data_IF_885062494444
#
_entry.id   IF_885062494444
#
_cell.length_a   1.000
_cell.length_b   1.000
_cell.length_c   1.000
_cell.angle_alpha   90.00
_cell.angle_beta   90.00
_cell.angle_gamma   90.00
#
_symmetry.space_group_name_H-M   'P 1'
#
loop_
_entity.id
_entity.type
_entity.pdbx_description
1 polymer ?
#
# COMPACT_ATOMS: atom_id res chain seq x y z
N UNK A 1 -39.06 41.29 85.12
CA UNK A 1 -39.19 39.82 84.90
C UNK A 1 -39.37 39.36 83.10
N UNK A 2 -40.75 40.22 83.02
CA UNK A 2 -41.54 40.64 81.29
C UNK A 2 -40.20 41.43 80.44
N UNK A 3 -39.80 41.88 80.87
CA UNK A 3 -38.75 42.91 80.11
C UNK A 3 -37.98 41.89 79.52
N UNK A 4 -37.10 41.67 80.62
CA UNK A 4 -36.05 40.09 79.71
C UNK A 4 -36.53 38.74 78.62
N UNK A 5 -37.89 38.93 79.43
CA UNK A 5 -38.78 37.45 78.59
C UNK A 5 -38.65 38.10 76.98
N UNK A 6 -39.21 39.31 76.79
CA UNK A 6 -39.36 39.86 75.66
C UNK A 6 -38.11 39.95 74.72
N UNK A 7 -37.07 40.20 75.42
CA UNK A 7 -35.76 40.04 74.82
C UNK A 7 -35.50 38.73 74.60
N UNK A 8 -35.80 37.54 75.09
CA UNK A 8 -35.27 36.27 74.84
C UNK A 8 -36.43 35.61 73.75
N UNK A 9 -37.70 36.03 73.49
CA UNK A 9 -38.34 35.85 72.69
C UNK A 9 -37.91 36.65 71.19
N UNK A 10 -37.77 37.91 71.30
CA UNK A 10 -37.49 38.37 70.11
C UNK A 10 -36.03 37.92 69.85
N UNK A 11 -35.28 37.39 70.48
CA UNK A 11 -33.62 36.62 69.85
C UNK A 11 -34.26 35.13 69.37
N UNK A 12 -34.89 34.36 69.74
CA UNK A 12 -35.62 33.49 69.67
C UNK A 12 -36.50 33.52 67.98
N UNK A 13 -36.88 34.70 67.82
CA UNK A 13 -37.58 34.63 66.79
C UNK A 13 -36.52 35.37 65.45
N UNK A 14 -35.42 36.08 66.24
CA UNK A 14 -34.28 36.38 65.10
C UNK A 14 -33.62 35.15 64.96
N UNK A 15 -33.34 34.01 65.61
CA UNK A 15 -32.28 33.07 65.26
C UNK A 15 -33.50 32.04 64.30
N UNK A 16 -34.67 32.13 64.57
CA UNK A 16 -35.48 31.30 64.00
C UNK A 16 -35.93 31.62 62.48
N UNK A 17 -35.70 33.04 62.23
CA UNK A 17 -35.45 33.73 60.95
C UNK A 17 -34.44 33.15 60.41
N UNK A 18 -32.96 33.44 60.75
CA UNK A 18 -32.13 33.18 60.39
C UNK A 18 -31.88 31.87 59.86
N UNK A 19 -31.85 31.15 60.50
CA UNK A 19 -32.11 29.65 60.23
C UNK A 19 -32.95 29.77 59.36
N UNK A 20 -33.95 29.85 58.94
CA UNK A 20 -35.38 29.53 58.32
C UNK A 20 -34.69 29.94 57.07
N UNK A 21 -33.70 30.57 56.70
CA UNK A 21 -33.43 31.49 55.28
C UNK A 21 -32.75 30.29 54.22
N UNK A 22 -33.52 30.23 53.72
CA UNK A 22 -32.82 29.41 52.28
C UNK A 22 -31.56 29.83 51.50
N UNK A 23 -30.57 29.76 52.52
CA UNK A 23 -29.12 29.66 51.48
C UNK A 23 -29.26 28.58 50.84
N UNK A 24 -29.05 29.08 49.38
CA UNK A 24 -28.43 28.45 48.22
C UNK A 24 -27.02 27.17 49.01
N UNK A 25 -27.05 26.14 49.16
CA UNK A 25 -26.17 25.44 49.31
C UNK A 25 -24.91 25.75 48.40
N UNK A 26 -23.81 25.61 48.66
CA UNK A 26 -22.65 25.64 47.47
C UNK A 26 -22.26 24.67 46.06
N UNK A 27 -23.58 25.64 44.86
CA UNK A 27 -23.54 24.38 44.08
C UNK A 27 -22.22 24.16 43.63
N UNK A 28 -21.81 22.77 43.60
CA UNK A 28 -20.48 22.42 43.03
C UNK A 28 -20.51 22.65 42.12
N UNK A 29 -21.46 22.95 40.64
CA UNK A 29 -20.93 22.98 39.47
C UNK A 29 -20.34 24.25 39.09
N UNK A 30 -20.34 25.73 39.76
CA UNK A 30 -20.09 26.52 39.19
C UNK A 30 -18.66 27.01 39.13
N UNK A 31 -17.85 26.71 40.81
CA UNK A 31 -16.63 26.44 40.79
C UNK A 31 -15.74 24.99 40.77
N UNK A 32 -16.21 23.71 40.57
CA UNK A 32 -15.95 22.65 40.02
C UNK A 32 -15.58 23.08 38.37
N UNK A 33 -16.46 23.60 37.70
CA UNK A 33 -16.17 23.32 35.94
C UNK A 33 -15.33 24.65 35.77
N UNK A 34 -15.03 25.62 36.78
CA UNK A 34 -13.63 26.81 36.67
C UNK A 34 -12.60 26.30 37.27
N UNK A 35 -12.15 25.33 37.98
CA UNK A 35 -11.02 25.01 38.80
C UNK A 35 -10.56 23.94 38.10
N UNK A 36 -10.96 23.17 37.27
CA UNK A 36 -10.25 21.79 37.10
C UNK A 36 -10.35 21.56 35.29
N UNK A 37 -10.93 22.63 34.50
CA UNK A 37 -10.71 22.44 33.08
C UNK A 37 -9.69 23.06 32.18
N UNK A 38 -8.57 22.28 32.14
CA UNK A 38 -7.02 23.03 30.86
C UNK A 38 -8.12 23.81 29.70
N UNK A 39 -8.39 24.66 29.39
CA UNK A 39 -8.73 25.93 29.01
C UNK A 39 -8.92 25.00 27.09
N UNK A 40 -7.63 24.00 26.97
CA UNK A 40 -8.00 23.29 25.87
C UNK A 40 -9.21 22.30 25.60
N UNK A 41 -9.85 21.99 26.56
CA UNK A 41 -10.59 20.65 26.56
C UNK A 41 -12.35 21.73 26.54
N UNK A 42 -12.64 22.96 26.49
CA UNK A 42 -13.21 24.09 26.82
C UNK A 42 -13.32 24.67 25.53
N UNK A 43 -12.99 24.75 24.82
CA UNK A 43 -12.84 26.18 23.78
C UNK A 43 -12.51 25.51 22.58
N UNK A 44 -12.00 24.21 22.05
CA UNK A 44 -11.87 23.36 20.95
C UNK A 44 -11.44 21.79 20.92
N UNK A 45 -12.45 20.93 21.76
CA UNK A 45 -12.07 19.50 21.35
C UNK A 45 -12.41 19.55 20.03
N UNK A 46 -10.66 19.30 19.47
CA UNK A 46 -10.82 18.96 17.79
C UNK A 46 -11.54 17.13 18.07
N UNK A 47 -12.25 17.33 17.58
CA UNK A 47 -12.63 15.82 16.92
C UNK A 47 -11.76 15.06 16.34
N UNK A 48 -11.64 13.83 16.67
CA UNK A 48 -10.23 12.83 16.67
C UNK A 48 -9.81 12.87 15.27
N UNK A 49 -10.80 13.06 14.31
CA UNK A 49 -10.30 12.90 12.93
C UNK A 49 -9.74 14.40 12.19
N UNK A 50 -9.78 15.35 13.41
CA UNK A 50 -9.31 16.98 13.41
C UNK A 50 -8.02 16.82 14.01
N UNK A 51 -7.69 16.02 14.85
CA UNK A 51 -6.06 15.32 15.62
C UNK A 51 -5.11 14.78 14.63
N UNK A 52 -5.56 14.34 13.66
CA UNK A 52 -5.02 13.57 12.76
C UNK A 52 -3.99 14.48 12.07
N UNK A 53 -5.01 15.82 11.94
CA UNK A 53 -4.45 16.72 10.85
C UNK A 53 -3.42 17.54 11.13
N UNK A 54 -3.71 17.75 12.88
CA UNK A 54 -2.42 18.56 13.66
C UNK A 54 -1.59 17.71 14.39
N UNK A 55 -1.35 16.76 14.53
CA UNK A 55 -0.81 15.77 14.90
C UNK A 55 0.34 15.68 14.16
N UNK A 56 1.78 16.07 14.58
CA UNK A 56 3.18 16.26 13.50
C UNK A 56 3.53 14.46 13.73
N UNK A 57 4.14 14.55 12.46
CA UNK A 57 4.40 13.10 13.08
C UNK A 57 6.06 12.89 13.79
N UNK A 58 6.08 12.01 14.73
CA UNK A 58 7.25 12.18 15.42
C UNK A 58 8.61 12.02 14.45
N UNK A 59 9.61 13.30 14.84
CA UNK A 59 10.74 13.07 13.94
C UNK A 59 11.41 11.82 13.74
N UNK A 60 11.97 11.43 12.49
CA UNK A 60 12.32 10.02 12.68
C UNK A 60 13.88 10.05 13.30
N UNK A 61 14.02 8.81 13.75
CA UNK A 61 15.12 8.88 15.04
C UNK A 61 16.28 9.48 14.46
N UNK A 62 17.22 9.92 15.02
CA UNK A 62 18.14 10.27 13.96
C UNK A 62 19.08 9.29 14.20
N UNK A 63 19.64 9.38 12.62
CA UNK A 63 20.37 8.25 12.06
C UNK A 63 21.86 8.14 13.37
N UNK A 64 22.29 7.62 13.75
CA UNK A 64 23.69 7.37 14.78
C UNK A 64 24.50 7.07 13.60
N UNK A 65 24.67 8.00 12.96
CA UNK A 65 26.05 7.56 11.90
C UNK A 65 27.41 7.24 12.55
N UNK A 66 27.83 6.65 12.05
CA UNK A 66 28.95 5.85 12.66
C UNK A 66 30.34 6.55 12.57
N UNK A 67 31.41 6.52 13.64
CA UNK A 67 32.45 7.79 13.07
C UNK A 67 33.33 7.19 11.55
N UNK A 68 33.31 8.12 11.08
CA UNK A 68 34.45 8.22 10.27
C UNK A 68 34.67 9.98 10.09
N UNK A 69 35.96 10.14 10.34
CA UNK A 69 37.17 11.14 10.36
C UNK A 69 37.10 12.12 9.09
N UNK A 70 37.22 13.64 9.95
CA UNK A 70 36.74 14.94 9.29
C UNK A 70 37.40 15.91 8.21
N UNK A 71 36.87 16.08 7.40
CA UNK A 71 37.21 17.44 6.65
C UNK A 71 36.16 18.53 5.80
N UNK A 72 36.03 19.39 6.00
CA UNK A 72 35.29 20.37 5.69
C UNK A 72 33.89 20.72 5.96
N UNK A 73 34.10 21.77 6.81
CA UNK A 73 33.07 23.16 6.92
C UNK A 73 32.45 23.68 5.50
N UNK A 74 31.18 23.82 5.00
CA UNK A 74 30.74 25.68 5.54
C UNK A 74 29.29 25.64 5.94
N UNK A 75 29.34 26.24 6.63
CA UNK A 75 28.58 27.41 7.50
C UNK A 75 27.34 27.49 6.89
N UNK A 76 25.99 27.12 6.87
CA UNK A 76 25.16 27.42 6.89
C UNK A 76 23.79 27.62 7.96
N UNK A 77 23.62 28.46 8.45
CA UNK A 77 22.43 28.92 9.76
C UNK A 77 21.67 27.99 9.87
N UNK A 78 21.68 27.64 10.93
CA UNK A 78 20.25 27.41 12.02
C UNK A 78 19.06 27.67 11.59
N UNK A 79 18.21 26.92 10.65
CA UNK A 79 16.97 27.23 10.38
C UNK A 79 15.86 26.88 11.01
N UNK A 80 15.86 28.16 12.27
CA UNK A 80 14.39 27.61 13.19
C UNK A 80 13.02 27.75 12.34
N UNK A 81 12.62 26.66 11.92
CA UNK A 81 11.29 26.84 11.25
C UNK A 81 10.13 27.41 12.55
N UNK A 82 10.28 28.85 12.07
CA UNK A 82 8.78 29.65 13.29
C UNK A 82 7.54 29.14 12.59
N UNK A 83 6.77 28.36 13.40
CA UNK A 83 5.24 28.16 12.90
C UNK A 83 4.22 29.06 13.00
N UNK A 84 4.29 29.94 11.98
CA UNK A 84 3.37 31.13 11.88
C UNK A 84 1.78 30.87 11.91
N UNK A 85 1.68 30.76 13.01
CA UNK A 85 -0.15 30.93 13.43
C UNK A 85 -0.84 32.61 12.68
N UNK A 86 -0.71 32.54 11.31
CA UNK A 86 -1.61 33.43 10.48
C UNK A 86 -1.67 33.44 9.41
N UNK A 87 -2.79 32.90 8.42
CA UNK A 87 -2.82 32.98 6.79
C UNK A 87 -2.30 34.01 5.86
N UNK A 88 -1.25 33.68 5.35
CA UNK A 88 -1.24 34.38 4.30
C UNK A 88 0.09 33.79 2.93
N UNK A 89 -0.75 33.46 2.18
CA UNK A 89 -0.29 32.37 0.64
C UNK A 89 1.04 33.41 -0.16
N UNK A 90 2.38 32.54 -0.08
CA UNK A 90 3.19 32.90 -0.66
C UNK A 90 4.05 32.32 -1.73
N UNK A 91 3.13 31.37 -2.74
CA UNK A 91 4.39 30.52 -3.25
C UNK A 91 5.26 31.23 -4.29
N UNK A 92 6.32 31.48 -3.63
CA UNK A 92 7.53 31.31 -4.58
C UNK A 92 8.59 30.43 -5.27
N UNK A 93 8.39 30.35 -6.68
CA UNK A 93 8.74 29.51 -7.24
C UNK A 93 10.65 29.22 -6.90
N UNK A 94 10.72 27.65 -7.38
CA UNK A 94 11.49 27.83 -7.68
C UNK A 94 11.77 26.08 -8.49
N UNK A 95 11.71 26.72 -9.81
CA UNK A 95 12.53 25.70 -10.42
C UNK A 95 13.45 24.72 -10.69
N UNK A 96 13.94 24.01 -10.09
CA UNK A 96 14.91 22.64 -10.43
C UNK A 96 14.42 21.95 -10.04
N UNK A 97 14.73 20.42 -10.69
CA UNK A 97 14.89 19.26 -10.32
C UNK A 97 14.03 18.38 -10.43
N UNK A 98 13.24 18.10 -11.95
CA UNK A 98 12.80 16.47 -11.63
C UNK A 98 12.86 15.16 -10.58
N UNK A 99 11.80 15.78 -10.12
CA UNK A 99 10.75 14.80 -9.38
C UNK A 99 9.36 14.57 -9.27
N UNK A 100 9.00 13.38 -9.91
CA UNK A 100 7.55 13.23 -10.29
C UNK A 100 6.95 12.83 -9.21
N UNK A 101 6.43 14.10 -8.44
CA UNK A 101 5.68 13.62 -6.77
C UNK A 101 4.86 14.60 -7.17
N UNK A 102 3.46 14.76 -6.76
CA UNK A 102 2.48 15.80 -6.57
C UNK A 102 3.03 15.81 -4.52
N UNK A 103 2.95 17.45 -4.74
CA UNK A 103 3.19 17.57 -3.38
C UNK A 103 2.44 16.56 -2.13
N UNK A 104 3.13 16.42 -1.24
CA UNK A 104 2.55 15.35 -0.42
C UNK A 104 1.09 16.25 0.49
N UNK A 105 0.13 16.36 0.04
CA UNK A 105 -0.74 17.04 0.61
C UNK A 105 -1.36 16.23 1.32
N UNK A 106 -1.16 16.74 2.99
CA UNK A 106 -1.56 15.99 4.06
C UNK A 106 -2.58 16.16 4.37
N UNK A 107 -3.46 15.06 3.66
CA UNK A 107 -4.77 14.40 3.98
C UNK A 107 -5.27 13.89 5.48
N UNK A 108 -6.32 13.99 5.72
CA UNK A 108 -6.44 13.59 7.46
C UNK A 108 -6.40 11.96 7.29
N UNK A 109 -6.95 11.46 5.62
CA UNK A 109 -6.73 10.40 5.76
C UNK A 109 -5.40 9.41 5.25
N UNK A 110 -4.40 10.52 4.73
CA UNK A 110 -2.92 10.17 5.20
C UNK A 110 -2.24 9.89 6.59
N UNK A 111 -2.89 10.81 7.45
CA UNK A 111 -1.95 10.76 8.73
C UNK A 111 -2.65 9.39 9.96
N UNK A 112 -4.04 9.10 9.44
CA UNK A 112 -4.60 8.02 10.22
C UNK A 112 -4.04 6.73 9.43
N UNK A 113 -4.10 6.93 7.91
CA UNK A 113 -4.07 5.37 7.35
C UNK A 113 -2.45 5.20 7.37
N UNK A 114 -1.77 6.28 7.02
CA UNK A 114 -0.23 6.03 7.00
C UNK A 114 -0.14 6.23 5.10
N UNK A 115 1.39 7.10 5.21
CA UNK A 115 1.62 7.20 3.68
C UNK A 115 1.70 6.04 2.67
N UNK A 116 1.93 5.03 3.07
CA UNK A 116 2.44 3.81 2.72
C UNK A 116 0.97 2.99 2.13
N UNK A 117 -0.08 2.97 3.39
CA UNK A 117 -1.65 2.53 3.24
C UNK A 117 -2.12 2.96 2.01
N UNK A 118 -2.06 4.24 2.30
CA UNK A 118 -2.86 4.95 1.13
C UNK A 118 -2.10 5.25 -0.29
N UNK A 119 -1.13 5.24 -0.17
CA UNK A 119 -0.07 4.76 -1.29
C UNK A 119 -0.80 3.22 -2.18
N UNK A 120 -0.60 2.16 -1.25
CA UNK A 120 -1.26 0.73 -1.65
C UNK A 120 -2.61 0.85 -1.96
N UNK A 121 -3.82 1.20 -1.58
CA UNK A 121 -4.91 1.40 -1.69
C UNK A 121 -5.10 2.03 -3.16
N UNK A 122 -3.85 2.83 -3.51
CA UNK A 122 -3.88 4.09 -4.61
C UNK A 122 -3.41 3.28 -5.88
N UNK A 123 -2.49 2.65 -5.50
CA UNK A 123 -1.58 1.71 -6.37
C UNK A 123 -2.91 0.38 -7.29
N UNK A 124 -3.65 -0.16 -6.20
CA UNK A 124 -4.79 -0.94 -6.25
C UNK A 124 -5.88 -0.58 -6.96
N UNK A 125 -6.18 0.70 -6.93
CA UNK A 125 -7.08 1.36 -7.56
C UNK A 125 -6.65 1.44 -8.99
N UNK A 126 -5.55 1.86 -9.21
CA UNK A 126 -5.22 2.34 -11.05
C UNK A 126 -4.83 0.88 -11.27
N UNK A 127 -4.54 -0.07 -11.39
CA UNK A 127 -4.42 -1.22 -11.98
C UNK A 127 -5.76 -1.81 -12.41
N UNK A 128 -6.98 -1.27 -11.89
CA UNK A 128 -8.27 -1.53 -13.00
C UNK A 128 -9.17 -2.34 -11.65
N UNK A 129 -10.60 -2.55 -12.22
CA UNK A 129 -11.50 -2.95 -10.80
C UNK A 129 -11.36 -4.30 -10.22
N UNK A 130 -10.82 -5.42 -11.25
CA UNK A 130 -10.21 -6.75 -11.30
C UNK A 130 -9.28 -6.93 -10.20
N UNK A 131 -8.36 -5.88 -10.28
CA UNK A 131 -7.31 -5.90 -8.99
C UNK A 131 -7.08 -5.43 -8.01
N UNK A 132 -8.11 -4.80 -7.38
CA UNK A 132 -8.41 -4.14 -6.01
C UNK A 132 -8.29 -5.32 -4.75
N UNK A 133 -6.92 -5.31 -4.29
CA UNK A 133 -6.71 -5.82 -3.06
C UNK A 133 -7.59 -5.61 -1.90
N UNK A 134 -8.97 -6.19 -1.75
CA UNK A 134 -9.71 -6.24 -0.78
C UNK A 134 -9.32 -6.19 0.95
N UNK A 135 -8.63 -7.04 0.67
CA UNK A 135 -7.93 -7.03 2.28
C UNK A 135 -7.07 -5.79 2.64
N UNK A 136 -6.55 -4.98 2.25
CA UNK A 136 -6.15 -3.83 2.01
C UNK A 136 -6.85 -2.75 2.03
N UNK A 137 -7.92 -2.72 1.23
CA UNK A 137 -9.00 -1.59 1.50
C UNK A 137 -9.73 -2.41 2.90
N UNK A 138 -10.38 -3.31 3.21
CA UNK A 138 -10.99 -3.70 4.31
C UNK A 138 -10.15 -2.94 5.68
N UNK A 139 -8.80 -3.45 6.10
CA UNK A 139 -7.52 -2.86 6.56
C UNK A 139 -7.74 -1.27 6.93
N UNK A 140 -7.82 -0.84 5.82
CA UNK A 140 -7.92 0.92 5.77
C UNK A 140 -9.16 1.24 6.27
N UNK A 141 -10.63 0.62 6.05
CA UNK A 141 -12.11 0.76 5.97
C UNK A 141 -11.94 0.52 7.63
N UNK A 142 -11.09 -0.40 8.30
CA UNK A 142 -11.08 -0.28 9.58
C UNK A 142 -10.91 0.63 10.87
N UNK A 143 -9.23 1.37 9.75
CA UNK A 143 -8.04 2.26 10.86
C UNK A 143 -9.40 3.54 10.81
N UNK A 144 -9.86 3.72 9.26
CA UNK A 144 -10.56 4.87 9.38
C UNK A 144 -11.89 4.58 10.30
N UNK A 145 -12.57 3.67 10.74
CA UNK A 145 -13.62 3.57 11.33
C UNK A 145 -13.32 3.90 13.01
N UNK A 146 -12.17 4.16 13.03
CA UNK A 146 -11.81 4.36 14.72
C UNK A 146 -11.68 5.41 14.70
N UNK A 147 -11.43 6.23 13.69
CA UNK A 147 -11.36 7.65 13.81
C UNK A 147 -12.64 8.92 13.16
N UNK A 148 -12.98 7.65 12.27
CA UNK A 148 -14.77 8.48 11.85
C UNK A 148 -15.30 7.00 12.39
N UNK A 149 -16.17 7.72 13.28
CA UNK A 149 -17.14 6.45 13.38
C UNK A 149 -18.85 6.22 12.35
N UNK A 150 -18.57 5.33 11.75
CA UNK A 150 -19.83 5.40 10.51
C UNK A 150 -20.85 4.37 11.21
N UNK A 151 -21.76 4.46 11.44
CA UNK A 151 -22.85 3.36 12.37
C UNK A 151 -22.95 2.38 11.27
N UNK A 152 -22.34 0.89 11.97
CA UNK A 152 -22.52 -0.72 10.75
C UNK A 152 -21.71 -0.27 10.09
N UNK A 153 -20.71 0.67 10.29
CA UNK A 153 -19.39 0.07 9.74
C UNK A 153 -18.74 -1.09 9.98
N UNK A 154 -18.43 -1.20 11.44
CA UNK A 154 -17.49 -1.81 12.77
C UNK A 154 -18.52 -3.50 12.48
N UNK A 155 -19.57 -3.44 11.95
CA UNK A 155 -20.13 -4.73 11.82
C UNK A 155 -20.22 -5.58 10.23
N UNK A 156 -20.49 -4.34 9.70
CA UNK A 156 -19.78 -4.99 7.74
C UNK A 156 -18.60 -5.32 7.54
N UNK A 157 -17.33 -4.58 8.05
CA UNK A 157 -16.35 -4.83 7.63
C UNK A 157 -16.12 -6.58 8.33
N UNK A 158 -16.45 -7.02 9.43
CA UNK A 158 -15.85 -8.33 9.61
C UNK A 158 -16.36 -9.15 8.82
N UNK A 159 -17.94 -8.65 8.84
CA UNK A 159 -18.76 -10.11 8.03
C UNK A 159 -18.64 -9.70 6.42
N UNK A 160 -17.83 -8.86 5.55
CA UNK A 160 -16.91 -8.71 3.94
C UNK A 160 -15.91 -9.18 3.93
N UNK A 161 -14.93 -9.26 5.93
CA UNK A 161 -13.92 -10.16 5.56
C UNK A 161 -14.02 -11.84 5.49
N UNK A 162 -14.84 -12.15 6.55
CA UNK A 162 -16.01 -13.68 6.05
C UNK A 162 -16.40 -13.94 5.15
N UNK A 163 -17.16 -12.86 4.02
CA UNK A 163 -17.44 -13.42 2.67
C UNK A 163 -15.79 -13.36 1.90
N UNK A 164 -15.22 -12.64 2.22
CA UNK A 164 -14.47 -12.68 1.04
C UNK A 164 -12.95 -13.77 1.46
N UNK A 165 -13.08 -14.05 2.41
CA UNK A 165 -12.28 -15.43 2.87
C UNK A 165 -13.06 -16.78 2.08
N UNK A 166 -14.44 -16.53 2.19
CA UNK A 166 -15.17 -17.68 1.99
C UNK A 166 -15.45 -17.90 0.49
N UNK A 167 -15.30 -17.07 -0.15
CA UNK A 167 -15.25 -16.45 -1.87
C UNK A 167 -13.77 -17.08 -2.17
N UNK A 168 -12.48 -16.40 -1.70
CA UNK A 168 -10.99 -16.89 -1.85
C UNK A 168 -10.73 -18.73 -1.84
N UNK A 169 -11.29 -19.14 -1.00
CA UNK A 169 -11.39 -20.33 -0.23
C UNK A 169 -12.12 -20.88 -1.65
N UNK A 170 -13.29 -21.01 -1.18
CA UNK A 170 -14.27 -21.38 -3.06
C UNK A 170 -13.33 -21.20 -4.85
N UNK A 171 -12.75 -20.00 -4.71
CA UNK A 171 -12.26 -19.59 -5.75
C UNK A 171 -10.43 -20.89 -6.09
N UNK A 172 -9.91 -20.98 -4.87
CA UNK A 172 -8.89 -21.44 -5.17
C UNK A 172 -9.25 -22.99 -5.13
N UNK A 173 -10.34 -23.51 -4.85
CA UNK A 173 -10.97 -25.31 -4.66
C UNK A 173 -11.54 -25.43 -6.44
N UNK A 174 -12.10 -24.20 -7.23
CA UNK A 174 -12.57 -24.48 -8.45
C UNK A 174 -11.32 -23.96 -9.14
N UNK A 175 -10.34 -23.17 -9.26
CA UNK A 175 -9.06 -23.14 -9.64
C UNK A 175 -8.35 -24.79 -9.81
N UNK A 176 -7.98 -25.20 -8.72
CA UNK A 176 -7.75 -26.53 -8.75
C UNK A 176 -8.39 -27.41 -9.78
N UNK A 177 -9.49 -27.39 -9.54
CA UNK A 177 -10.39 -28.28 -10.09
C UNK A 177 -10.15 -27.50 -11.90
N UNK A 178 -10.33 -26.70 -12.35
CA UNK A 178 -9.86 -26.54 -13.77
C UNK A 178 -8.73 -26.66 -14.42
N UNK A 179 -7.23 -26.53 -13.07
CA UNK A 179 -6.01 -27.18 -13.42
C UNK A 179 -6.31 -28.77 -13.82
N UNK A 180 -6.90 -29.66 -13.04
CA UNK A 180 -6.89 -31.31 -13.15
C UNK A 180 -8.11 -31.29 -14.54
N UNK A 181 -8.92 -30.54 -14.60
CA UNK A 181 -9.76 -30.22 -16.30
C UNK A 181 -8.65 -30.26 -17.28
N UNK A 182 -8.04 -29.25 -17.17
CA UNK A 182 -6.82 -28.85 -18.22
C UNK A 182 -6.05 -29.95 -18.22
N UNK A 183 -5.69 -30.46 -17.58
CA UNK A 183 -4.28 -31.62 -17.27
C UNK A 183 -5.57 -33.01 -18.38
N UNK A 184 -6.76 -33.30 -17.76
CA UNK A 184 -7.35 -34.21 -18.36
C UNK A 184 -7.60 -34.41 -19.94
N UNK A 185 -7.98 -32.48 -19.85
CA UNK A 185 -8.17 -32.43 -21.51
C UNK A 185 -6.24 -32.63 -22.57
N UNK A 186 -5.91 -32.13 -22.10
CA UNK A 186 -4.14 -31.98 -22.59
C UNK A 186 -3.71 -33.84 -22.80
N UNK A 187 -4.35 -34.61 -21.64
CA UNK A 187 -4.34 -35.66 -21.82
C UNK A 187 -4.69 -36.76 -22.96
N UNK A 188 -5.97 -36.42 -22.78
CA UNK A 188 -7.08 -36.92 -23.85
C UNK A 188 -6.54 -36.08 -25.27
N UNK A 189 -5.95 -35.13 -25.50
CA UNK A 189 -5.60 -34.23 -26.77
C UNK A 189 -4.43 -34.84 -27.06
N UNK A 190 -3.36 -35.04 -25.84
CA UNK A 190 -2.32 -35.84 -26.33
C UNK A 190 -2.46 -37.33 -27.32
N UNK A 191 -3.70 -38.21 -26.15
CA UNK A 191 -3.75 -39.41 -26.88
C UNK A 191 -4.68 -39.50 -27.98
N UNK A 192 -5.35 -38.29 -28.12
CA UNK A 192 -6.00 -38.38 -29.57
C UNK A 192 -4.56 -37.81 -31.07
N UNK A 193 -3.38 -37.74 -30.39
CA UNK A 193 -2.63 -37.06 -31.28
C UNK A 193 -1.79 -37.99 -31.89
N UNK A 194 -2.01 -39.15 -30.54
CA UNK A 194 -0.78 -40.14 -30.16
C UNK A 194 -1.72 -42.04 -31.46
N UNK A 195 -2.66 -41.45 -31.31
CA UNK A 195 -3.71 -42.76 -31.71
C UNK A 195 -4.28 -42.80 -33.50
N UNK A 196 -3.90 -41.30 -34.05
CA UNK A 196 -3.75 -41.14 -35.37
C UNK A 196 -2.99 -41.25 -36.17
N UNK A 197 -1.64 -41.84 -36.10
CA UNK A 197 -0.56 -41.44 -36.40
C UNK A 197 0.15 -43.35 -36.19
N UNK A 198 -0.77 -44.02 -36.52
CA UNK A 198 -0.73 -45.87 -36.50
C UNK A 198 -1.47 -46.32 -37.83
N UNK A 199 -2.15 -45.40 -38.36
CA UNK A 199 -2.86 -46.03 -39.66
C UNK A 199 -2.50 -45.51 -41.11
N UNK A 200 -2.09 -45.06 -41.56
CA UNK A 200 -1.61 -44.64 -42.98
C UNK A 200 0.05 -44.83 -43.10
N UNK A 201 0.96 -45.62 -43.43
CA UNK A 201 1.73 -45.98 -44.27
C UNK A 201 1.65 -46.67 -45.42
N UNK A 202 0.81 -46.30 -45.97
CA UNK A 202 1.39 -46.43 -47.91
C UNK A 202 0.92 -44.96 -48.58
N UNK A 203 1.85 -44.50 -48.90
CA UNK A 203 2.63 -43.53 -49.40
C UNK A 203 1.89 -41.93 -49.22
N UNK A 204 2.97 -40.97 -48.80
CA UNK A 204 3.41 -39.48 -49.52
C UNK A 204 3.62 -38.59 -48.58
N UNK A 205 5.27 -38.67 -48.94
CA UNK A 205 6.19 -37.11 -49.00
C UNK A 205 5.45 -36.14 -48.55
N UNK A 206 6.28 -35.14 -47.96
CA UNK A 206 6.60 -34.05 -47.67
C UNK A 206 5.21 -32.74 -46.87
N UNK A 207 5.56 -32.87 -45.45
CA UNK A 207 4.78 -31.77 -45.10
C UNK A 207 5.14 -31.60 -43.31
N UNK A 208 6.12 -31.31 -42.83
CA UNK A 208 6.62 -30.66 -41.48
C UNK A 208 5.20 -30.30 -40.47
N UNK A 209 5.03 -30.81 -39.11
CA UNK A 209 6.14 -30.38 -37.76
C UNK A 209 5.67 -31.07 -36.72
N UNK A 210 6.50 -31.97 -35.92
CA UNK A 210 6.46 -31.83 -34.78
C UNK A 210 5.89 -32.64 -34.17
N UNK A 211 6.59 -34.18 -34.06
CA UNK A 211 6.54 -34.95 -32.93
C UNK A 211 7.93 -34.58 -32.31
N UNK A 212 7.63 -34.49 -30.80
CA UNK A 212 8.51 -34.50 -30.18
C UNK A 212 9.47 -35.86 -29.56
N UNK A 213 10.26 -36.71 -30.87
CA UNK A 213 10.68 -37.62 -30.62
C UNK A 213 11.88 -38.01 -29.49
N UNK A 214 11.57 -38.50 -28.38
CA UNK A 214 12.43 -38.58 -27.11
C UNK A 214 13.69 -38.59 -28.01
N UNK A 215 14.74 -37.73 -28.52
CA UNK A 215 15.82 -38.23 -28.54
C UNK A 215 16.68 -38.82 -26.97
N UNK A 216 17.14 -40.15 -27.56
CA UNK A 216 18.10 -40.82 -26.21
C UNK A 216 19.59 -39.50 -26.57
N UNK A 217 20.00 -39.74 -25.65
CA UNK A 217 21.23 -39.60 -25.36
C UNK A 217 22.42 -39.62 -26.43
N UNK A 218 22.11 -41.06 -27.07
CA UNK A 218 22.98 -41.73 -28.04
C UNK A 218 22.50 -40.78 -29.05
N UNK A 219 21.83 -40.28 -29.80
CA UNK A 219 21.22 -39.26 -31.02
C UNK A 219 21.48 -38.66 -31.10
N UNK A 220 21.61 -37.57 -29.91
CA UNK A 220 22.18 -36.29 -29.47
C UNK A 220 23.66 -35.98 -29.88
N UNK A 221 24.31 -36.69 -29.62
CA UNK A 221 26.04 -37.38 -29.53
C UNK A 221 25.98 -37.59 -31.05
N UNK A 222 25.10 -38.05 -31.65
CA UNK A 222 25.12 -38.19 -33.12
C UNK A 222 25.06 -37.05 -34.10
N UNK A 223 23.98 -36.17 -33.77
CA UNK A 223 23.63 -35.28 -34.08
C UNK A 223 25.50 -33.98 -33.61
N UNK A 224 25.46 -34.00 -32.55
CA UNK A 224 26.86 -32.84 -32.59
C UNK A 224 28.00 -32.67 -33.17
N UNK A 225 28.50 -34.56 -33.45
CA UNK A 225 29.45 -34.84 -34.35
C UNK A 225 29.08 -34.16 -35.82
N UNK A 226 27.62 -34.61 -36.67
CA UNK A 226 27.31 -33.85 -37.99
C UNK A 226 27.26 -32.78 -38.22
N UNK A 227 26.80 -32.09 -36.76
CA UNK A 227 26.74 -30.56 -36.73
C UNK A 227 28.49 -30.30 -36.82
N UNK A 228 29.24 -30.69 -36.23
CA UNK A 228 30.41 -30.51 -35.85
C UNK A 228 31.20 -30.23 -37.36
N UNK A 229 31.09 -31.79 -38.28
CA UNK A 229 31.35 -31.61 -39.54
C UNK A 229 30.50 -30.66 -40.72
N UNK A 230 29.57 -30.32 -40.45
CA UNK A 230 28.63 -29.35 -41.35
C UNK A 230 29.37 -27.91 -40.97
N UNK A 231 30.13 -27.82 -39.77
CA UNK A 231 30.56 -26.76 -39.27
C UNK A 231 31.54 -26.38 -39.81
N UNK A 232 32.83 -27.27 -40.10
CA UNK A 232 33.72 -27.00 -40.87
C UNK A 232 34.21 -27.05 -42.10
N UNK A 233 32.91 -27.96 -42.73
CA UNK A 233 32.31 -27.27 -43.96
C UNK A 233 31.67 -26.12 -44.66
N UNK A 234 31.32 -25.92 -43.52
CA UNK A 234 30.62 -24.34 -43.75
C UNK A 234 31.73 -23.24 -43.66
N UNK A 235 32.82 -23.54 -42.70
CA UNK A 235 33.83 -22.38 -42.56
C UNK A 235 34.74 -22.68 -43.53
N UNK A 236 35.34 -23.71 -44.23
CA UNK A 236 35.95 -23.85 -45.68
C UNK A 236 35.12 -22.97 -46.71
N UNK A 237 33.65 -23.09 -46.63
CA UNK A 237 33.13 -22.71 -48.11
C UNK A 237 32.72 -21.11 -47.90
N UNK A 238 32.93 -21.06 -46.61
CA UNK A 238 33.11 -19.00 -46.01
C UNK A 238 34.32 -18.82 -46.29
N UNK A 239 35.23 -19.11 -46.19
CA UNK A 239 36.55 -18.88 -46.23
C UNK A 239 37.12 -18.87 -48.32
N UNK A 240 36.31 -19.70 -48.64
CA UNK A 240 36.29 -19.37 -49.93
C UNK A 240 35.29 -18.84 -50.68
N UNK A 241 34.38 -18.81 -49.93
CA UNK A 241 33.24 -17.36 -50.66
C UNK A 241 33.95 -15.85 -50.42
N UNK A 242 34.94 -16.62 -49.43
CA UNK A 242 35.28 -14.60 -48.92
C UNK A 242 36.77 -14.55 -49.81
N UNK A 243 37.55 -15.37 -50.11
CA UNK A 243 38.37 -15.57 -51.32
C UNK A 243 38.01 -14.72 -52.26
N UNK A 244 37.19 -15.60 -52.88
CA UNK A 244 36.49 -15.28 -54.39
C UNK A 244 35.45 -13.73 -54.23
N UNK A 245 35.03 -13.10 -53.00
CA UNK A 245 34.15 -11.82 -53.04
C UNK A 245 36.26 -11.05 -52.99
N UNK A 246 36.89 -11.10 -52.24
CA UNK A 246 38.35 -10.50 -52.05
C UNK A 246 38.96 -10.31 -53.55
N UNK A 247 38.99 -11.97 -54.44
CA UNK A 247 39.06 -11.43 -55.83
C UNK A 247 37.97 -10.57 -56.72
N UNK A 248 37.03 -10.68 -56.26
CA UNK A 248 35.73 -10.00 -57.31
C UNK A 248 35.70 -8.66 -56.79
N UNK A 249 35.92 -8.36 -55.21
CA UNK A 249 36.39 -6.83 -55.06
C UNK A 249 37.53 -5.94 -55.37
N UNK A 250 38.40 -6.74 -55.76
CA UNK A 250 39.51 -6.71 -56.52
C UNK A 250 39.39 -5.75 -57.62
N UNK A 251 38.52 -6.94 -58.53
CA UNK A 251 38.59 -6.52 -59.81
C UNK A 251 36.95 -5.44 -60.26
N UNK A 252 36.49 -5.24 -59.10
CA UNK A 252 35.33 -4.28 -59.22
C UNK A 252 35.37 -2.46 -58.79
N UNK A 253 36.86 -2.90 -57.52
CA UNK A 253 37.93 -1.48 -57.21
C UNK A 253 38.93 -1.55 -58.32
N UNK A 254 39.25 -1.59 -59.41
CA UNK A 254 39.67 -1.18 -60.76
C UNK A 254 39.25 0.25 -61.75
#
# INVERSE_FOLDING_TARGET
>A
MSLLSAHFEQIAISCQGIDSLPFPPPKIFTNALLSNHDITSLIRDTEAHERALFSVPPPPPPTIAQPQEPAAKPTSRRQTVFNVTSGEVTTSGSNTGRSTGAPRRHTAVAAVLGGDLRDQIRRSERHGKDDVDVEILLKGAERLSGVYPLPGALERIPAQRAKYAHSRSTLAYYESKVEEQAETLRRMNKDHWMDDDDDDDEDADEGAEDAEEIFTEEDLRREEEEVRELDKKKKELQERLRAMDKDLGGLLNM
#
